data_IF_900145457403
#
_entry.id   IF_900145457403
#
_cell.length_a   1.000
_cell.length_b   1.000
_cell.length_c   1.000
_cell.angle_alpha   90.00
_cell.angle_beta   90.00
_cell.angle_gamma   90.00
#
_symmetry.space_group_name_H-M   'P 1'
#
loop_
_entity.id
_entity.type
_entity.pdbx_description
1 polymer ?
#
# COMPACT_ATOMS: atom_id res chain seq x y z
N UNK A 1 21.31 -40.04 10.33
CA UNK A 1 20.17 -40.30 9.64
C UNK A 1 20.23 -42.05 9.43
N UNK A 2 19.64 -42.67 9.42
CA UNK A 2 19.43 -44.46 9.62
C UNK A 2 19.64 -44.80 8.22
N UNK A 3 19.78 -46.10 8.09
CA UNK A 3 19.91 -46.77 6.70
C UNK A 3 18.59 -46.68 5.99
N UNK A 4 17.36 -46.75 6.46
CA UNK A 4 16.08 -47.04 6.73
C UNK A 4 15.15 -45.28 6.34
N UNK A 5 15.99 -44.25 6.69
CA UNK A 5 15.64 -43.13 5.55
C UNK A 5 16.43 -42.79 4.47
N UNK A 6 17.68 -43.62 4.36
CA UNK A 6 17.85 -42.83 2.86
C UNK A 6 17.15 -44.32 2.00
N UNK A 7 16.62 -45.12 2.61
CA UNK A 7 16.11 -46.19 1.70
C UNK A 7 14.52 -45.21 1.14
N UNK A 8 13.82 -44.87 1.98
CA UNK A 8 12.66 -44.24 1.62
C UNK A 8 12.87 -42.68 0.68
N UNK A 9 14.34 -42.27 0.75
CA UNK A 9 14.32 -41.40 -0.24
C UNK A 9 14.86 -41.68 -2.09
N UNK A 10 15.11 -42.88 -2.05
CA UNK A 10 15.29 -43.62 -3.33
C UNK A 10 14.19 -44.05 -3.46
N UNK A 11 13.20 -44.70 -2.95
CA UNK A 11 11.55 -44.83 -3.53
C UNK A 11 10.41 -43.64 -3.71
N UNK A 12 11.54 -42.15 -3.13
CA UNK A 12 10.55 -41.24 -4.12
C UNK A 12 11.23 -40.17 -5.31
N UNK A 13 12.42 -41.12 -5.43
CA UNK A 13 13.06 -40.46 -7.25
C UNK A 13 12.61 -41.14 -8.34
N UNK A 14 12.53 -42.65 -7.88
CA UNK A 14 11.81 -43.37 -9.39
C UNK A 14 10.20 -43.50 -9.56
N UNK A 15 9.20 -42.92 -8.86
CA UNK A 15 8.30 -42.21 -9.07
C UNK A 15 7.40 -41.77 -10.33
N UNK A 16 8.53 -41.12 -10.68
CA UNK A 16 8.03 -39.71 -11.85
C UNK A 16 8.74 -40.12 -13.27
N UNK A 17 8.48 -40.98 -14.19
CA UNK A 17 8.47 -41.39 -15.52
C UNK A 17 7.40 -41.32 -15.81
N UNK A 18 6.75 -40.34 -16.61
CA UNK A 18 6.33 -40.41 -18.15
C UNK A 18 4.98 -41.21 -18.05
N UNK A 19 3.74 -40.55 -18.23
CA UNK A 19 2.81 -40.67 -19.06
C UNK A 19 2.37 -39.61 -19.95
N UNK A 20 2.77 -39.30 -21.23
CA UNK A 20 2.59 -38.97 -22.38
C UNK A 20 1.27 -39.13 -22.40
N UNK A 21 0.15 -38.25 -22.31
CA UNK A 21 -0.99 -38.26 -22.93
C UNK A 21 -0.90 -38.13 -24.82
N UNK A 22 -1.72 -38.72 -25.26
CA UNK A 22 -2.03 -38.67 -26.88
C UNK A 22 -2.97 -37.95 -26.94
N UNK A 23 -3.06 -37.00 -28.13
CA UNK A 23 -4.14 -36.10 -28.44
C UNK A 23 -4.59 -36.95 -29.39
N UNK A 24 -6.29 -36.75 -29.79
CA UNK A 24 -6.99 -37.39 -30.79
C UNK A 24 -6.92 -37.00 -31.78
N UNK A 25 -6.72 -37.75 -33.32
CA UNK A 25 -6.44 -37.14 -34.49
C UNK A 25 -7.81 -36.93 -34.73
N UNK A 26 -8.01 -35.73 -35.73
CA UNK A 26 -9.12 -35.04 -36.58
C UNK A 26 -9.46 -35.76 -37.39
N UNK A 27 -10.62 -36.37 -37.84
CA UNK A 27 -10.73 -37.04 -39.31
C UNK A 27 -11.16 -35.84 -40.39
N UNK A 28 -10.74 -35.58 -41.36
CA UNK A 28 -11.07 -34.82 -42.73
C UNK A 28 -12.33 -35.72 -43.10
N UNK A 29 -13.25 -35.25 -43.34
CA UNK A 29 -14.56 -35.77 -44.45
C UNK A 29 -13.83 -34.89 -45.63
N UNK A 30 -13.90 -35.50 -46.92
CA UNK A 30 -13.48 -35.66 -48.26
C UNK A 30 -15.13 -34.97 -48.80
N UNK A 31 -15.12 -34.23 -49.33
CA UNK A 31 -15.89 -33.53 -50.30
C UNK A 31 -16.29 -34.29 -51.45
N UNK A 32 -17.40 -35.27 -51.97
CA UNK A 32 -17.65 -35.86 -53.67
C UNK A 32 -18.21 -34.89 -54.42
N UNK A 33 -18.03 -34.63 -55.56
CA UNK A 33 -18.82 -33.79 -56.36
C UNK A 33 -19.87 -34.80 -57.11
N UNK A 34 -20.88 -34.40 -57.06
CA UNK A 34 -21.37 -34.73 -58.56
C UNK A 34 -21.93 -33.68 -58.75
N UNK A 35 -21.55 -33.78 -60.52
CA UNK A 35 -22.49 -32.87 -61.57
C UNK A 35 -23.63 -33.35 -61.94
N UNK A 36 -23.87 -32.15 -62.53
CA UNK A 36 -25.17 -32.50 -63.20
C UNK A 36 -25.33 -31.25 -64.78
N UNK A 37 -25.98 -31.70 -65.78
CA UNK A 37 -26.28 -31.02 -66.48
C UNK A 37 -27.19 -30.03 -66.64
N UNK A 38 -26.98 -28.66 -68.00
CA UNK A 38 -27.45 -27.80 -68.30
C UNK A 38 -28.40 -28.16 -69.45
N UNK A 39 -29.66 -27.25 -69.02
CA UNK A 39 -30.54 -27.44 -70.19
C UNK A 39 -31.26 -25.67 -70.40
N UNK A 40 -30.72 -25.13 -71.53
CA UNK A 40 -31.33 -23.78 -71.77
C UNK A 40 -32.21 -23.88 -72.21
N UNK A 41 -32.83 -22.32 -71.68
CA UNK A 41 -34.39 -22.44 -72.34
C UNK A 41 -34.26 -20.78 -71.50
N UNK A 42 -34.66 -20.08 -72.99
CA UNK A 42 -34.90 -18.39 -73.47
C UNK A 42 -36.15 -18.59 -72.87
N UNK A 43 -36.60 -17.20 -72.17
CA UNK A 43 -37.59 -16.50 -72.21
C UNK A 43 -37.89 -15.46 -71.86
N UNK A 44 -38.26 -13.71 -72.19
CA UNK A 44 -39.02 -12.63 -72.46
C UNK A 44 -38.18 -12.03 -70.74
N UNK A 45 -37.71 -11.01 -71.08
CA UNK A 45 -37.96 -9.79 -70.41
C UNK A 45 -39.13 -9.43 -69.81
N UNK A 46 -39.11 -9.32 -68.64
CA UNK A 46 -39.90 -8.80 -67.87
C UNK A 46 -39.34 -7.31 -66.45
N UNK A 47 -39.61 -6.59 -66.50
CA UNK A 47 -38.93 -4.94 -65.88
C UNK A 47 -39.51 -5.44 -64.47
N UNK A 48 -38.37 -5.22 -63.76
CA UNK A 48 -38.72 -5.84 -62.01
C UNK A 48 -38.90 -3.95 -61.41
N UNK A 49 -39.68 -4.03 -60.85
CA UNK A 49 -39.33 -2.82 -59.91
C UNK A 49 -38.26 -2.81 -58.99
N UNK A 50 -37.99 -1.81 -58.55
CA UNK A 50 -36.30 -1.45 -58.06
C UNK A 50 -36.86 -1.66 -56.36
N UNK A 51 -35.91 -2.33 -55.60
CA UNK A 51 -35.64 -3.21 -54.55
C UNK A 51 -35.94 -2.03 -53.58
N UNK A 52 -36.86 -1.55 -52.36
CA UNK A 52 -37.24 -1.14 -51.79
C UNK A 52 -35.82 -1.22 -50.90
N UNK A 53 -35.23 0.02 -50.54
CA UNK A 53 -34.13 0.24 -49.54
C UNK A 53 -34.87 0.26 -48.37
N UNK A 54 -34.08 -1.05 -47.79
CA UNK A 54 -34.09 -1.59 -46.12
C UNK A 54 -33.27 -0.50 -45.41
N UNK A 55 -33.65 0.09 -44.64
CA UNK A 55 -33.39 0.80 -43.96
C UNK A 55 -33.07 0.23 -42.71
N UNK A 56 -31.28 -0.31 -42.35
CA UNK A 56 -31.32 -0.91 -41.27
C UNK A 56 -31.35 0.13 -40.17
N UNK A 57 -32.18 -0.33 -39.17
CA UNK A 57 -32.49 0.76 -38.10
C UNK A 57 -31.31 0.77 -37.41
N UNK A 58 -30.49 2.07 -37.40
CA UNK A 58 -29.35 2.19 -36.76
C UNK A 58 -29.44 1.95 -34.95
N UNK A 59 -28.81 1.12 -34.76
CA UNK A 59 -29.04 0.30 -33.70
C UNK A 59 -28.03 1.65 -32.24
N UNK A 60 -29.30 2.30 -31.74
CA UNK A 60 -28.62 3.58 -30.74
C UNK A 60 -27.87 2.44 -29.95
N UNK A 61 -26.38 2.98 -29.70
CA UNK A 61 -25.40 2.16 -28.97
C UNK A 61 -25.87 1.86 -27.57
N UNK A 62 -25.65 0.73 -27.26
CA UNK A 62 -26.32 -0.03 -26.41
C UNK A 62 -25.24 0.90 -25.44
N UNK A 63 -25.49 1.55 -24.54
CA UNK A 63 -24.77 2.19 -23.24
C UNK A 63 -24.71 0.68 -21.92
N UNK A 64 -23.51 -0.06 -22.46
CA UNK A 64 -23.19 -0.99 -21.71
C UNK A 64 -23.18 -0.22 -20.03
N UNK A 65 -24.14 -0.48 -19.28
CA UNK A 65 -23.89 -0.40 -17.62
C UNK A 65 -23.39 -0.49 -17.19
N UNK A 66 -22.26 -0.24 -16.96
CA UNK A 66 -21.20 -1.33 -16.32
C UNK A 66 -21.67 -0.95 -14.57
N UNK A 67 -21.99 -2.17 -13.87
CA UNK A 67 -22.16 -1.86 -12.78
C UNK A 67 -21.01 -1.39 -11.81
N UNK A 68 -20.61 0.04 -11.35
CA UNK A 68 -19.97 0.69 -10.71
C UNK A 68 -20.07 0.10 -9.05
N UNK A 69 -19.37 -0.85 -9.11
CA UNK A 69 -19.22 -1.14 -7.19
C UNK A 69 -18.20 -0.44 -6.28
N UNK A 70 -17.29 0.27 -7.05
CA UNK A 70 -16.32 0.97 -6.07
C UNK A 70 -16.06 2.10 -7.31
N UNK A 71 -16.40 3.66 -6.61
CA UNK A 71 -15.74 4.77 -7.52
C UNK A 71 -14.88 5.69 -6.55
N UNK A 72 -13.49 5.53 -7.11
CA UNK A 72 -12.44 6.29 -5.89
C UNK A 72 -12.98 7.42 -6.11
N UNK A 73 -13.34 8.55 -4.63
CA UNK A 73 -13.32 9.63 -4.21
C UNK A 73 -12.47 10.41 -5.26
N UNK A 74 -12.94 11.61 -6.03
CA UNK A 74 -11.64 12.72 -6.76
C UNK A 74 -10.73 13.13 -5.71
N UNK A 75 -9.65 13.63 -6.42
CA UNK A 75 -8.60 13.59 -5.49
C UNK A 75 -7.43 12.48 -4.79
N UNK A 76 -7.00 13.01 -3.67
CA UNK A 76 -6.15 12.19 -3.08
C UNK A 76 -6.30 10.48 -3.00
N UNK A 77 -7.77 10.10 -3.02
CA UNK A 77 -7.88 8.51 -3.65
C UNK A 77 -7.63 8.05 -4.53
N UNK A 78 -8.11 8.89 -5.69
CA UNK A 78 -7.75 8.63 -6.99
C UNK A 78 -6.03 8.84 -7.22
N UNK A 79 -5.66 9.77 -6.80
CA UNK A 79 -3.51 9.66 -6.64
C UNK A 79 -3.75 8.83 -5.90
N UNK A 80 -3.69 7.84 -4.96
CA UNK A 80 -3.04 7.25 -4.22
C UNK A 80 -3.06 5.68 -5.44
N UNK A 81 -4.43 5.12 -6.06
CA UNK A 81 -4.41 4.33 -6.81
C UNK A 81 -3.88 4.66 -7.98
N UNK A 82 -3.62 5.82 -8.39
CA UNK A 82 -2.93 5.97 -9.99
C UNK A 82 -1.43 5.81 -9.21
N UNK A 83 -0.99 5.86 -8.50
CA UNK A 83 0.89 5.89 -8.29
C UNK A 83 1.58 5.05 -8.89
N UNK A 84 2.24 5.08 -9.46
CA UNK A 84 3.34 4.42 -9.83
C UNK A 84 4.81 4.45 -8.82
N UNK A 85 5.15 4.79 -7.91
CA UNK A 85 6.01 4.63 -7.10
C UNK A 85 5.97 3.72 -6.58
N UNK A 86 7.25 2.81 -5.97
CA UNK A 86 7.29 1.94 -5.43
C UNK A 86 7.29 1.87 -4.25
N UNK A 87 7.09 2.94 -3.66
CA UNK A 87 6.62 3.04 -2.01
C UNK A 87 5.50 4.12 -1.97
N UNK A 88 4.22 4.17 -1.21
CA UNK A 88 3.27 5.76 -1.50
C UNK A 88 2.35 5.31 -0.05
N UNK A 89 2.70 6.06 0.64
CA UNK A 89 1.89 6.80 2.31
C UNK A 89 0.97 7.76 1.53
N UNK A 90 -0.74 7.28 1.88
CA UNK A 90 -1.55 7.67 2.11
C UNK A 90 -2.75 7.95 3.38
N UNK A 91 -1.91 8.87 3.92
CA UNK A 91 -1.92 9.74 5.38
C UNK A 91 -2.52 11.31 5.54
N UNK A 92 -2.89 11.47 6.70
CA UNK A 92 -3.44 12.46 7.25
C UNK A 92 -4.65 12.40 8.28
N UNK A 93 -5.49 13.23 7.81
CA UNK A 93 -6.96 13.04 8.90
C UNK A 93 -8.02 11.76 8.51
N UNK A 94 -8.75 11.59 9.57
CA UNK A 94 -9.49 10.60 9.83
C UNK A 94 -10.59 10.44 8.66
N UNK A 95 -11.31 9.66 8.52
CA UNK A 95 -12.17 9.70 7.64
C UNK A 95 -12.37 10.10 5.74
N UNK A 96 -10.80 10.09 5.38
CA UNK A 96 -10.52 10.72 3.97
C UNK A 96 -10.42 9.32 3.27
N UNK A 97 -11.06 8.34 3.40
CA UNK A 97 -11.24 6.93 2.73
C UNK A 97 -10.29 5.64 2.69
N UNK A 98 -9.47 6.26 3.26
CA UNK A 98 -7.93 5.24 2.90
C UNK A 98 -7.66 4.20 3.27
N UNK A 99 -8.72 3.01 4.05
CA UNK A 99 -8.71 1.79 4.37
C UNK A 99 -9.22 1.20 3.25
N UNK A 100 -10.69 1.90 2.25
CA UNK A 100 -11.42 1.64 1.01
C UNK A 100 -10.09 1.66 0.19
N UNK A 101 -9.43 2.57 -0.04
CA UNK A 101 -8.43 3.27 -1.10
C UNK A 101 -7.21 1.73 -1.04
N UNK A 102 -6.95 1.59 0.56
CA UNK A 102 -5.95 -0.03 1.07
C UNK A 102 -6.60 -1.23 0.34
N UNK A 103 -7.87 -2.13 0.55
CA UNK A 103 -8.91 -2.82 -0.27
C UNK A 103 -8.65 -2.78 -1.48
N UNK A 104 -9.22 -1.74 -2.07
CA UNK A 104 -9.06 -1.41 -3.56
C UNK A 104 -7.79 -1.56 -4.71
N UNK A 105 -6.63 -0.76 -4.28
CA UNK A 105 -5.86 -1.33 -4.97
C UNK A 105 -5.13 -2.12 -5.24
N UNK A 106 -4.92 -3.71 -4.50
CA UNK A 106 -4.72 -5.00 -4.78
C UNK A 106 -5.66 -5.47 -5.61
N UNK A 107 -6.88 -5.17 -5.66
CA UNK A 107 -7.72 -6.00 -6.68
C UNK A 107 -7.35 -5.78 -7.97
N UNK A 108 -6.68 -4.94 -8.80
CA UNK A 108 -6.18 -4.83 -10.26
C UNK A 108 -5.39 -5.66 -10.02
N UNK A 109 -5.24 -6.47 -9.55
CA UNK A 109 -4.12 -7.65 -9.94
C UNK A 109 -4.77 -8.88 -9.60
N UNK A 110 -5.81 -8.61 -9.17
CA UNK A 110 -6.44 -10.43 -8.53
C UNK A 110 -7.07 -11.08 -10.16
N UNK A 111 -6.50 -10.50 -11.45
CA UNK A 111 -7.02 -11.35 -12.25
C UNK A 111 -5.54 -12.18 -12.60
N UNK A 112 -4.55 -11.80 -12.63
CA UNK A 112 -2.95 -12.40 -12.67
C UNK A 112 -3.07 -13.31 -11.80
N UNK A 113 -2.90 -14.71 -12.19
CA UNK A 113 -2.13 -16.41 -11.73
C UNK A 113 -1.28 -15.88 -10.68
N UNK A 114 -0.29 -15.25 -10.93
CA UNK A 114 0.91 -15.20 -10.05
C UNK A 114 1.13 -13.79 -9.06
N UNK A 115 -0.25 -13.23 -9.32
CA UNK A 115 -0.35 -11.84 -7.82
C UNK A 115 -0.61 -12.55 -6.43
N UNK A 116 0.71 -11.87 -5.68
CA UNK A 116 0.46 -12.74 -4.31
C UNK A 116 0.66 -11.52 -3.49
N UNK A 117 -0.17 -10.96 -2.72
CA UNK A 117 -0.77 -9.84 -2.05
C UNK A 117 -0.46 -10.28 -0.66
N UNK A 118 0.05 -9.07 0.63
CA UNK A 118 -0.05 -9.30 1.86
C UNK A 118 -0.90 -7.72 2.06
N UNK A 119 -1.71 -7.92 3.17
CA UNK A 119 -1.86 -6.64 3.87
C UNK A 119 -1.89 -7.01 5.31
N UNK A 120 -1.65 -5.48 6.04
CA UNK A 120 -0.70 -6.14 7.27
C UNK A 120 -1.35 -4.64 8.24
N UNK A 121 -1.68 -5.23 9.31
CA UNK A 121 -2.31 -4.38 10.56
C UNK A 121 -1.31 -4.83 11.86
N UNK A 122 -1.85 -3.85 12.33
CA UNK A 122 -0.85 -4.21 14.08
C UNK A 122 -1.40 -5.14 15.06
N UNK A 123 -3.12 -5.21 15.20
CA UNK A 123 -3.54 -6.01 15.76
C UNK A 123 -4.35 -7.11 15.36
N UNK A 124 -4.88 -8.07 15.38
CA UNK A 124 -6.20 -8.95 14.76
C UNK A 124 -7.89 -8.37 15.05
N UNK A 125 -7.38 -7.48 15.85
CA UNK A 125 -9.13 -7.27 16.61
C UNK A 125 -8.95 -5.60 15.30
N UNK A 126 -7.96 -4.76 14.92
CA UNK A 126 -7.84 -3.86 13.96
C UNK A 126 -8.15 -4.42 12.49
N UNK A 127 -7.50 -5.88 12.13
CA UNK A 127 -7.72 -6.18 11.26
C UNK A 127 -9.46 -6.75 10.54
N UNK A 128 -9.92 -7.11 11.47
CA UNK A 128 -11.06 -8.07 11.78
C UNK A 128 -12.34 -6.65 10.87
N UNK A 129 -11.84 -5.31 11.01
CA UNK A 129 -12.89 -4.41 10.57
C UNK A 129 -12.59 -4.31 9.11
N UNK A 130 -10.82 -4.72 8.66
CA UNK A 130 -10.66 -4.61 6.98
C UNK A 130 -10.91 -5.79 6.45
N UNK A 131 -10.97 -7.25 7.40
CA UNK A 131 -11.88 -8.00 6.45
C UNK A 131 -13.25 -8.33 6.44
N UNK A 132 -14.26 -7.72 7.44
CA UNK A 132 -15.65 -7.38 7.07
C UNK A 132 -15.75 -6.66 5.79
N UNK A 133 -14.55 -5.49 5.44
CA UNK A 133 -15.37 -4.45 5.11
C UNK A 133 -14.72 -5.45 3.48
N UNK A 134 -13.93 -5.85 3.54
CA UNK A 134 -13.49 -6.81 2.16
C UNK A 134 -14.07 -7.68 2.26
N UNK A 135 -15.14 -8.28 2.41
CA UNK A 135 -16.25 -9.36 2.50
C UNK A 135 -17.34 -8.98 1.99
N UNK A 136 -17.67 -7.60 2.37
CA UNK A 136 -18.51 -7.15 1.96
C UNK A 136 -18.47 -6.92 0.39
N UNK A 137 -17.04 -5.99 -0.23
CA UNK A 137 -17.01 -5.40 -1.21
C UNK A 137 -16.07 -6.58 -2.45
N UNK A 138 -15.44 -7.73 -2.13
CA UNK A 138 -14.45 -8.12 -2.68
C UNK A 138 -15.47 -9.07 -3.80
N UNK A 139 -16.43 -10.08 -2.88
CA UNK A 139 -17.49 -10.56 -4.15
C UNK A 139 -18.06 -9.75 -5.04
N UNK A 140 -18.57 -8.68 -5.02
CA UNK A 140 -19.21 -7.80 -5.73
C UNK A 140 -18.35 -7.71 -6.60
N UNK A 141 -17.40 -7.27 -6.97
CA UNK A 141 -16.14 -6.75 -7.68
C UNK A 141 -15.68 -7.71 -8.17
N UNK A 142 -15.20 -9.08 -8.07
CA UNK A 142 -14.96 -10.24 -8.22
C UNK A 142 -16.27 -11.78 -7.98
N UNK A 143 -16.35 -11.80 -8.99
CA UNK A 143 -17.34 -13.10 -8.82
C UNK A 143 -16.61 -13.99 -8.68
N UNK A 144 -16.66 -14.73 -7.65
CA UNK A 144 -16.16 -16.38 -7.72
C UNK A 144 -14.62 -15.74 -6.51
N UNK A 145 -14.78 -14.73 -6.00
CA UNK A 145 -13.61 -15.11 -5.08
C UNK A 145 -13.57 -16.02 -3.98
N UNK A 146 -13.03 -16.24 -3.44
CA UNK A 146 -13.20 -16.79 -1.65
C UNK A 146 -12.45 -16.57 -0.94
N UNK A 147 -12.90 -16.56 0.43
CA UNK A 147 -12.40 -16.10 1.69
C UNK A 147 -12.00 -17.45 2.50
N UNK A 148 -10.89 -17.68 3.13
CA UNK A 148 -10.49 -19.12 3.85
C UNK A 148 -10.04 -18.11 5.39
N UNK A 149 -11.11 -17.80 5.67
CA UNK A 149 -10.73 -17.78 8.02
C UNK A 149 -9.46 -18.46 7.99
N UNK A 150 -9.28 -19.89 7.67
CA UNK A 150 -8.31 -20.38 8.26
C UNK A 150 -6.72 -19.62 7.57
N UNK A 151 -7.13 -19.63 6.68
CA UNK A 151 -6.07 -18.90 5.82
C UNK A 151 -5.19 -17.37 6.11
N UNK A 152 -6.76 -16.69 6.68
CA UNK A 152 -6.68 -15.34 6.54
C UNK A 152 -6.27 -14.94 4.85
N UNK A 153 -6.87 -15.63 4.03
CA UNK A 153 -6.55 -15.37 2.73
C UNK A 153 -7.95 -15.16 1.62
N UNK A 154 -7.50 -14.29 0.90
CA UNK A 154 -8.49 -14.06 -0.44
C UNK A 154 -8.00 -14.98 -1.78
N UNK A 155 -8.81 -15.63 -2.57
CA UNK A 155 -8.37 -16.61 -3.13
C UNK A 155 -9.04 -15.95 -4.89
N UNK A 156 -8.89 -15.68 -5.41
CA UNK A 156 -9.36 -15.57 -6.71
C UNK A 156 -9.25 -16.72 -7.87
N UNK A 157 -10.30 -16.67 -8.86
CA UNK A 157 -10.37 -17.13 -9.80
C UNK A 157 -9.95 -17.83 -10.49
N UNK A 158 -8.52 -16.78 -10.63
CA UNK A 158 -7.44 -16.96 -11.57
C UNK A 158 -5.89 -17.62 -11.00
N UNK A 159 -6.59 -17.87 -9.67
CA UNK A 159 -5.41 -18.21 -8.78
C UNK A 159 -4.41 -17.37 -8.02
N UNK A 160 -4.62 -16.24 -7.86
CA UNK A 160 -4.24 -14.93 -7.55
C UNK A 160 -4.82 -14.94 -5.90
N UNK A 161 -3.88 -14.25 -4.96
CA UNK A 161 -4.09 -14.47 -3.73
C UNK A 161 -3.61 -13.04 -2.91
N UNK A 162 -4.71 -12.86 -1.87
CA UNK A 162 -4.67 -11.33 -0.96
C UNK A 162 -4.35 -12.40 0.49
N UNK A 163 -3.48 -12.22 1.21
CA UNK A 163 -3.30 -12.23 2.86
C UNK A 163 -3.35 -11.73 3.80
N UNK A 164 -4.13 -11.65 4.46
CA UNK A 164 -4.49 -10.40 5.72
C UNK A 164 -4.03 -10.49 6.75
N UNK A 165 -3.06 -10.41 7.50
CA UNK A 165 -2.46 -10.81 8.85
C UNK A 165 -2.03 -9.33 9.70
N UNK A 166 -1.37 -9.72 10.39
CA UNK A 166 -0.83 -8.80 11.61
C UNK A 166 0.20 -8.94 11.92
N UNK A 167 0.75 -7.95 12.90
CA UNK A 167 2.15 -8.17 13.31
C UNK A 167 2.01 -7.49 15.16
N UNK A 168 2.01 -7.97 15.57
CA UNK A 168 1.82 -7.32 17.06
C UNK A 168 3.21 -6.66 17.96
N UNK A 169 3.99 -8.06 16.83
CA UNK A 169 5.99 -7.24 17.38
C UNK A 169 6.60 -6.98 16.24
N UNK A 170 7.22 -6.11 16.42
CA UNK A 170 7.81 -6.52 15.08
C UNK A 170 8.88 -7.05 14.12
N UNK A 171 8.96 -8.15 15.23
CA UNK A 171 9.84 -9.86 14.93
C UNK A 171 8.94 -10.62 14.34
N UNK A 172 7.42 -10.42 14.35
CA UNK A 172 6.51 -11.44 13.38
C UNK A 172 6.93 -11.17 11.98
N UNK A 173 7.37 -10.13 11.31
CA UNK A 173 7.93 -10.27 10.04
C UNK A 173 8.75 -11.57 9.59
N UNK A 174 9.70 -11.77 10.60
CA UNK A 174 10.33 -13.01 10.35
C UNK A 174 9.57 -14.57 10.09
N UNK A 175 8.23 -14.49 10.10
CA UNK A 175 7.28 -15.48 9.95
C UNK A 175 7.59 -15.13 8.39
N UNK A 176 7.38 -14.48 7.44
CA UNK A 176 7.46 -14.13 6.22
C UNK A 176 8.74 -15.01 5.61
N UNK A 177 10.03 -14.98 6.12
CA UNK A 177 11.09 -16.00 5.69
C UNK A 177 10.98 -16.82 4.85
N UNK A 178 11.51 -16.77 3.29
CA UNK A 178 11.28 -17.14 2.46
C UNK A 178 10.33 -16.86 1.24
N UNK A 179 8.80 -15.98 1.86
CA UNK A 179 7.65 -15.70 0.79
C UNK A 179 8.31 -14.82 0.40
N UNK A 180 7.70 -14.83 -1.05
CA UNK A 180 7.90 -13.62 -1.90
C UNK A 180 6.38 -13.06 -2.12
N UNK A 181 6.11 -11.26 -2.36
CA UNK A 181 4.50 -10.79 -2.51
C UNK A 181 4.85 -9.46 -3.73
N UNK A 182 3.83 -9.47 -4.57
CA UNK A 182 4.18 -8.41 -5.73
C UNK A 182 3.55 -7.20 -4.92
N UNK A 183 2.91 -7.52 -4.25
CA UNK A 183 2.70 -6.09 -3.21
C UNK A 183 2.11 -6.11 -1.84
N UNK A 184 2.77 -5.41 -1.27
CA UNK A 184 2.83 -5.13 0.42
C UNK A 184 1.66 -4.15 0.74
N UNK A 185 0.35 -4.27 1.77
CA UNK A 185 -0.01 -3.16 2.10
C UNK A 185 -0.29 -2.86 4.01
N UNK A 186 0.11 -1.63 4.24
CA UNK A 186 0.59 -1.47 5.91
C UNK A 186 -0.72 -0.44 6.28
N UNK A 187 -2.10 -0.87 6.93
CA UNK A 187 -2.86 0.22 7.12
C UNK A 187 -2.46 0.30 8.81
N UNK A 188 -2.11 1.94 9.08
CA UNK A 188 -1.96 2.48 10.38
C UNK A 188 -0.04 2.12 10.32
N UNK A 189 0.39 2.95 9.98
CA UNK A 189 2.08 2.32 9.22
C UNK A 189 2.54 3.21 10.73
N UNK A 190 1.80 4.47 11.35
CA UNK A 190 2.33 4.80 12.41
C UNK A 190 1.92 4.17 13.81
N UNK A 191 1.63 2.81 14.02
CA UNK A 191 1.10 2.19 14.93
C UNK A 191 2.48 1.21 14.88
N UNK A 192 3.55 1.16 13.94
CA UNK A 192 4.90 0.44 14.67
C UNK A 192 6.11 1.28 14.91
N UNK A 193 6.46 1.06 16.03
CA UNK A 193 7.44 1.85 16.68
C UNK A 193 8.82 2.36 16.11
N UNK A 194 9.24 1.56 15.16
CA UNK A 194 10.55 1.54 14.41
C UNK A 194 10.03 1.07 12.67
N UNK A 195 10.99 1.39 12.00
CA UNK A 195 11.13 1.56 10.22
C UNK A 195 11.50 -0.24 10.33
N UNK A 196 11.28 -1.24 11.32
CA UNK A 196 12.09 -2.42 10.81
C UNK A 196 11.23 -3.13 10.44
N UNK A 197 9.94 -3.67 10.43
CA UNK A 197 8.83 -4.41 10.14
C UNK A 197 8.70 -3.83 8.21
N UNK A 198 8.70 -2.69 8.07
CA UNK A 198 8.58 -1.73 6.92
C UNK A 198 9.90 -2.44 6.04
N UNK A 199 10.71 -2.13 6.55
CA UNK A 199 12.36 -2.42 5.88
C UNK A 199 12.35 -3.74 5.58
N UNK A 200 12.14 -4.52 6.62
CA UNK A 200 12.03 -5.99 6.31
C UNK A 200 11.35 -6.68 5.35
N UNK A 201 10.46 -6.05 5.32
CA UNK A 201 8.91 -6.93 4.25
C UNK A 201 9.14 -6.20 2.87
N UNK A 202 10.05 -4.84 2.85
CA UNK A 202 10.39 -4.99 1.32
C UNK A 202 11.33 -5.43 0.98
N UNK A 203 12.25 -6.40 1.75
CA UNK A 203 13.32 -7.62 1.08
C UNK A 203 12.14 -8.60 0.50
N UNK A 204 11.02 -8.58 1.11
CA UNK A 204 9.97 -9.82 0.09
C UNK A 204 9.17 -9.21 -0.97
N UNK A 205 9.30 -7.96 -1.50
CA UNK A 205 8.77 -7.93 -2.74
C UNK A 205 9.56 -8.31 -3.82
N UNK A 206 9.17 -9.10 -4.93
CA UNK A 206 9.56 -9.88 -5.43
C UNK A 206 8.14 -10.79 -6.45
N UNK A 207 8.93 -11.17 -7.97
CA UNK A 207 8.19 -11.78 -8.63
C UNK A 207 8.83 -12.24 -9.56
N UNK A 208 8.32 -13.21 -10.10
CA UNK A 208 9.20 -13.52 -11.41
C UNK A 208 8.11 -13.55 -12.31
N UNK A 209 6.76 -12.68 -12.21
CA UNK A 209 6.13 -12.06 -13.50
C UNK A 209 6.91 -11.11 -13.57
N UNK A 210 6.83 -10.92 -15.33
CA UNK A 210 7.47 -9.73 -15.66
C UNK A 210 6.79 -8.92 -15.91
N UNK A 211 5.23 -8.78 -16.25
CA UNK A 211 4.50 -7.67 -16.44
C UNK A 211 3.35 -7.83 -15.11
N UNK A 212 4.03 -8.14 -13.75
CA UNK A 212 3.13 -7.61 -12.48
C UNK A 212 4.02 -6.84 -11.91
N UNK A 213 3.89 -5.77 -11.61
CA UNK A 213 4.61 -4.32 -11.10
C UNK A 213 4.76 -5.02 -9.38
N UNK A 214 6.02 -4.86 -8.87
CA UNK A 214 5.89 -5.13 -7.48
C UNK A 214 6.23 -3.48 -6.46
N UNK A 215 5.38 -3.49 -5.29
CA UNK A 215 5.51 -2.55 -4.84
C UNK A 215 4.92 -2.24 -2.74
N UNK A 216 4.82 -1.68 -2.58
CA UNK A 216 4.26 -1.58 -0.94
C UNK A 216 3.15 -0.42 -0.75
N UNK A 217 2.43 -0.69 -0.15
CA UNK A 217 1.20 1.10 -0.52
C UNK A 217 1.31 0.85 1.85
N UNK A 218 1.01 2.10 1.95
CA UNK A 218 0.66 2.36 3.27
C UNK A 218 -0.66 3.32 3.43
N UNK A 219 -1.34 3.06 4.73
CA UNK A 219 -2.20 4.29 5.34
C UNK A 219 -1.96 4.63 6.40
N UNK A 220 -2.06 5.43 6.71
CA UNK A 220 -2.19 6.36 8.25
C UNK A 220 -2.71 7.28 8.47
N UNK A 221 -2.92 7.85 9.84
CA UNK A 221 -3.01 9.31 10.19
C UNK A 221 -1.58 9.42 11.18
N UNK A 222 -1.26 10.71 11.49
CA UNK A 222 -0.71 11.28 12.16
C UNK A 222 -0.55 11.03 13.74
N UNK A 223 0.48 10.99 14.34
CA UNK A 223 0.48 10.21 15.81
C UNK A 223 0.98 9.02 15.83
N UNK A 224 0.95 8.36 17.12
CA UNK A 224 1.16 6.63 17.39
C UNK A 224 2.72 6.50 17.68
N UNK A 225 3.03 5.29 17.99
CA UNK A 225 5.06 4.80 18.14
C UNK A 225 5.59 5.67 17.44
N UNK A 226 5.15 5.24 15.91
CA UNK A 226 5.98 5.17 14.72
C UNK A 226 5.57 6.85 13.71
N UNK A 227 5.00 7.47 14.62
CA UNK A 227 4.71 9.38 14.00
C UNK A 227 6.38 9.74 13.62
N UNK A 228 7.22 9.46 14.48
CA UNK A 228 8.16 10.29 13.84
C UNK A 228 9.37 9.28 12.85
N UNK A 229 9.21 8.20 12.83
CA UNK A 229 9.87 7.60 11.69
C UNK A 229 9.45 7.90 10.00
N UNK A 230 7.94 7.82 10.36
CA UNK A 230 7.18 7.27 9.18
C UNK A 230 6.95 9.27 8.57
N UNK A 231 6.55 10.24 9.26
CA UNK A 231 7.66 11.38 8.73
C UNK A 231 8.68 11.92 8.60
N UNK A 232 9.75 11.34 9.28
CA UNK A 232 11.61 11.41 8.28
C UNK A 232 11.15 10.86 7.28
N UNK A 233 10.85 9.88 6.90
CA UNK A 233 10.63 8.72 6.25
C UNK A 233 9.84 9.25 4.97
N UNK A 234 8.55 9.91 4.58
CA UNK A 234 7.50 10.39 3.82
C UNK A 234 7.23 11.69 3.72
N UNK A 235 7.69 11.98 4.67
CA UNK A 235 6.49 13.59 4.93
C UNK A 235 7.58 14.75 4.73
N UNK A 236 8.84 14.82 5.95
CA UNK A 236 10.36 15.67 5.59
C UNK A 236 10.50 15.57 3.99
N UNK A 237 10.61 14.45 3.28
CA UNK A 237 11.91 14.55 2.73
C UNK A 237 11.34 15.68 1.02
N UNK A 238 9.84 15.33 1.21
CA UNK A 238 9.43 16.01 0.01
C UNK A 238 8.29 16.65 0.04
N UNK A 239 7.47 18.44 -0.49
CA UNK A 239 6.53 18.91 -0.11
C UNK A 239 5.11 17.66 -1.05
N UNK A 240 4.07 17.80 0.11
CA UNK A 240 3.11 17.10 -0.19
C UNK A 240 2.45 16.53 -1.70
N UNK A 241 2.37 15.82 -2.03
CA UNK A 241 1.94 14.70 -3.04
C UNK A 241 2.97 14.79 -3.99
N UNK A 242 4.36 14.90 -3.91
CA UNK A 242 5.45 15.30 -5.01
C UNK A 242 6.15 13.61 -4.63
N UNK A 243 6.64 13.25 -5.88
CA UNK A 243 7.64 11.87 -5.85
C UNK A 243 9.24 12.43 -5.82
N UNK A 244 9.59 11.85 -4.93
CA UNK A 244 11.24 12.19 -4.40
C UNK A 244 11.83 10.50 -4.53
N UNK A 245 13.18 10.82 -4.57
CA UNK A 245 13.69 9.36 -5.03
C UNK A 245 14.04 9.40 -3.05
N UNK A 246 13.69 7.96 -2.89
CA UNK A 246 14.08 7.52 -1.22
C UNK A 246 15.15 7.52 -0.35
N UNK A 247 14.94 7.77 0.20
CA UNK A 247 15.93 8.40 1.10
C UNK A 247 16.29 7.54 2.47
N UNK A 248 17.70 7.38 2.94
CA UNK A 248 17.98 6.46 4.02
C UNK A 248 17.50 7.42 5.23
N UNK A 249 16.50 6.95 6.26
CA UNK A 249 15.96 8.08 7.01
C UNK A 249 17.58 8.28 8.59
N UNK A 250 18.55 7.59 8.49
CA UNK A 250 19.58 8.29 9.57
C UNK A 250 20.28 8.95 8.74
N UNK A 251 20.86 8.80 7.75
CA UNK A 251 22.12 9.89 6.78
C UNK A 251 21.29 10.63 6.22
N UNK A 252 20.02 10.68 5.63
CA UNK A 252 19.20 11.44 4.59
C UNK A 252 19.91 11.08 3.33
N UNK A 253 20.90 10.65 3.10
CA UNK A 253 21.29 10.39 1.57
C UNK A 253 19.97 9.69 0.76
N UNK A 254 20.06 9.76 -0.64
CA UNK A 254 19.45 8.85 -1.42
C UNK A 254 19.97 7.44 -1.20
N UNK A 255 19.35 6.75 -0.73
CA UNK A 255 19.29 5.37 -1.80
C UNK A 255 19.79 4.59 -3.30
N UNK A 256 20.76 4.71 -2.97
CA UNK A 256 21.47 4.63 -4.48
C UNK A 256 22.12 2.74 -4.68
N UNK A 257 21.97 2.52 -6.00
CA UNK A 257 22.93 1.48 -6.52
C UNK A 257 24.42 1.58 -6.04
N UNK A 258 25.01 0.90 -5.40
CA UNK A 258 26.16 0.80 -4.83
C UNK A 258 27.59 1.03 -6.21
N UNK A 259 28.76 1.30 -5.64
CA UNK A 259 29.93 1.71 -6.34
C UNK A 259 30.16 -0.23 -7.49
N UNK A 260 30.29 -0.55 -8.16
CA UNK A 260 30.44 -1.62 -9.31
C UNK A 260 29.01 -2.35 -9.52
N UNK A 261 28.16 -1.70 -9.33
CA UNK A 261 26.84 -1.89 -10.05
C UNK A 261 26.57 -1.42 -11.30
N UNK A 262 25.63 -2.13 -12.50
CA UNK A 262 25.40 -1.37 -14.00
C UNK A 262 25.27 -0.25 -13.60
N UNK A 263 23.91 0.25 -12.45
CA UNK A 263 23.57 1.56 -12.62
C UNK A 263 24.04 2.13 -11.58
N UNK A 264 25.37 2.01 -10.80
CA UNK A 264 26.11 2.82 -9.86
C UNK A 264 25.58 4.20 -9.84
N UNK A 265 25.35 4.74 -8.71
CA UNK A 265 24.85 6.08 -8.26
C UNK A 265 23.53 6.96 -8.84
N UNK A 266 22.92 5.84 -9.66
CA UNK A 266 20.82 5.97 -9.93
C UNK A 266 20.43 5.55 -8.49
N UNK A 267 19.42 6.38 -8.45
CA UNK A 267 18.29 5.71 -7.30
C UNK A 267 17.66 4.64 -7.00
N UNK A 268 17.68 3.82 -5.83
CA UNK A 268 16.92 2.46 -6.31
C UNK A 268 15.40 2.61 -6.47
N UNK A 269 14.47 3.84 -6.09
CA UNK A 269 13.18 3.99 -6.03
C UNK A 269 12.77 4.95 -5.70
N UNK A 270 11.75 5.31 -6.07
CA UNK A 270 10.94 6.36 -5.38
C UNK A 270 9.66 6.29 -4.41
N UNK A 271 9.75 7.51 -3.81
CA UNK A 271 8.28 7.53 -2.33
C UNK A 271 7.48 8.52 -2.89
N UNK A 272 6.07 8.40 -2.27
CA UNK A 272 5.70 9.70 -2.26
C UNK A 272 4.74 9.59 -1.10
N UNK A 273 4.34 11.06 -0.49
CA UNK A 273 3.59 11.21 0.07
C UNK A 273 1.78 11.55 -0.20
N UNK A 274 0.70 11.45 -0.35
CA UNK A 274 -0.27 11.89 -0.51
C UNK A 274 -1.41 11.89 0.59
N UNK A 275 -1.47 13.20 0.81
CA UNK A 275 -2.31 14.10 1.75
C UNK A 275 -3.63 13.55 1.36
N UNK A 276 -4.19 13.18 2.83
CA UNK A 276 -5.93 12.79 3.22
C UNK A 276 -6.56 13.51 3.79
N UNK A 277 -7.64 14.55 3.54
CA UNK A 277 -8.12 15.03 4.32
C UNK A 277 -9.95 14.89 4.69
N UNK A 278 -10.64 15.11 5.41
CA UNK A 278 -12.03 14.81 5.76
C UNK A 278 -12.94 15.04 4.63
N UNK A 279 -12.56 16.57 4.26
CA UNK A 279 -13.09 16.75 3.11
C UNK A 279 -12.68 16.60 1.34
N UNK A 280 -11.65 15.47 1.87
CA UNK A 280 -12.02 14.48 0.08
C UNK A 280 -12.93 13.21 0.15
N UNK A 281 -13.53 13.32 1.46
CA UNK A 281 -14.09 12.29 1.40
C UNK A 281 -15.97 12.67 1.31
N UNK A 282 -16.39 12.93 0.61
CA UNK A 282 -17.84 13.80 0.30
C UNK A 282 -19.00 12.93 0.72
N UNK A 283 -18.97 11.53 1.51
CA UNK A 283 -19.97 10.50 2.21
C UNK A 283 -19.89 11.48 3.64
N UNK A 284 -18.53 11.56 4.27
CA UNK A 284 -18.74 12.12 5.48
C UNK A 284 -18.63 13.75 5.55
N UNK A 285 -18.07 14.22 4.83
CA UNK A 285 -18.48 16.00 4.78
C UNK A 285 -19.48 16.27 4.60
N UNK A 286 -20.48 15.82 3.69
CA UNK A 286 -21.58 16.37 3.52
C UNK A 286 -22.73 16.18 4.82
N UNK A 287 -22.12 15.10 5.31
CA UNK A 287 -23.36 14.71 6.70
C UNK A 287 -23.01 15.85 7.81
N UNK A 288 -21.74 16.03 8.42
CA UNK A 288 -21.08 16.98 8.95
C UNK A 288 -21.12 16.06 10.55
N UNK A 289 -21.67 15.69 10.81
CA UNK A 289 -21.56 14.78 12.12
C UNK A 289 -20.25 14.32 12.11
N UNK A 290 -19.59 13.84 11.99
CA UNK A 290 -18.40 13.09 11.74
C UNK A 290 -17.01 14.43 12.04
N UNK A 291 -17.44 15.21 11.54
CA UNK A 291 -16.23 16.74 11.79
C UNK A 291 -16.73 17.06 13.01
N UNK A 292 -18.25 17.36 13.53
CA UNK A 292 -18.74 17.75 14.50
C UNK A 292 -17.84 17.12 15.87
N UNK A 293 -17.85 15.57 15.73
CA UNK A 293 -17.40 14.84 16.42
C UNK A 293 -15.59 15.04 16.75
N UNK A 294 -14.73 15.13 15.70
CA UNK A 294 -13.95 15.72 15.50
C UNK A 294 -13.17 16.63 16.52
N UNK A 295 -14.10 17.83 16.01
CA UNK A 295 -14.15 18.90 16.26
C UNK A 295 -14.26 19.21 18.14
N UNK A 296 -14.76 17.87 18.49
CA UNK A 296 -15.07 17.90 20.42
C UNK A 296 -13.93 17.23 20.74
N UNK A 297 -13.07 16.84 19.91
CA UNK A 297 -11.62 16.33 20.77
C UNK A 297 -10.94 17.35 21.66
N UNK A 298 -9.94 16.93 22.38
CA UNK A 298 -8.81 17.67 22.98
C UNK A 298 -8.08 18.07 21.60
N UNK A 299 -7.67 19.59 21.55
CA UNK A 299 -7.02 20.20 20.90
C UNK A 299 -5.74 18.94 20.13
N UNK A 300 -5.01 18.55 20.72
CA UNK A 300 -3.79 17.86 19.88
C UNK A 300 -4.30 16.58 19.75
N UNK A 301 -5.58 15.76 19.72
CA UNK A 301 -6.50 14.99 19.61
C UNK A 301 -7.34 15.53 17.43
N UNK A 302 -7.44 16.75 17.76
CA UNK A 302 -8.13 17.29 16.85
C UNK A 302 -7.64 17.38 15.68
N UNK A 303 -6.22 18.13 15.88
CA UNK A 303 -4.96 18.33 15.01
C UNK A 303 -4.59 17.42 14.13
N UNK A 304 -4.54 16.34 14.84
CA UNK A 304 -3.96 14.55 14.28
C UNK A 304 -4.96 13.98 13.47
N UNK A 305 -6.46 14.44 14.25
CA UNK A 305 -7.44 13.31 13.33
C UNK A 305 -8.29 14.59 12.63
N UNK A 306 -8.26 15.48 12.69
CA UNK A 306 -9.29 16.53 11.29
C UNK A 306 -8.27 17.32 10.88
N UNK A 307 -7.18 17.58 11.34
CA UNK A 307 -6.12 18.16 10.23
C UNK A 307 -5.41 17.76 9.87
N UNK A 308 -5.13 16.34 10.47
CA UNK A 308 -3.67 15.93 9.45
C UNK A 308 -2.79 16.09 9.89
N UNK A 309 -2.51 16.47 11.24
CA UNK A 309 -1.45 17.90 11.15
C UNK A 309 0.02 16.75 11.19
N UNK A 310 0.92 16.87 10.81
CA UNK A 310 2.36 16.03 11.14
C UNK A 310 3.47 16.66 12.01
N UNK A 311 2.94 18.05 12.26
CA UNK A 311 3.93 18.82 13.30
C UNK A 311 3.46 18.51 14.59
N UNK A 312 2.44 18.07 15.06
CA UNK A 312 1.97 17.43 16.47
C UNK A 312 3.35 16.88 17.51
N UNK A 313 3.42 17.21 18.24
CA UNK A 313 4.71 16.72 19.12
C UNK A 313 3.84 15.74 20.34
N UNK A 314 3.31 14.52 19.70
CA UNK A 314 2.80 13.41 20.63
C UNK A 314 4.24 12.58 21.69
N UNK A 315 3.49 12.71 22.82
CA UNK A 315 4.83 12.30 24.25
C UNK A 315 5.35 13.47 24.22
N UNK A 316 5.36 14.36 23.70
CA UNK A 316 6.40 15.70 24.60
C UNK A 316 5.62 16.00 26.14
N UNK A 317 7.13 15.62 27.17
CA UNK A 317 6.77 16.52 28.22
C UNK A 317 6.37 17.88 28.34
N UNK A 318 7.07 18.42 27.56
CA UNK A 318 6.30 19.97 26.99
C UNK A 318 5.98 20.26 26.02
N UNK A 319 4.20 20.34 26.02
CA UNK A 319 3.97 20.44 24.83
C UNK A 319 3.67 21.54 24.23
N UNK A 320 3.89 23.01 25.17
CA UNK A 320 3.92 23.96 24.92
C UNK A 320 5.47 24.75 24.22
N UNK A 321 6.58 23.78 24.61
CA UNK A 321 7.45 24.08 23.08
C UNK A 321 7.62 24.20 22.15
N UNK A 322 7.69 25.70 21.61
CA UNK A 322 8.13 26.19 20.83
C UNK A 322 8.81 26.47 19.99
N UNK A 323 10.13 26.27 19.10
CA UNK A 323 11.17 26.61 18.61
C UNK A 323 11.48 28.44 18.22
N UNK A 324 10.36 29.11 17.69
CA UNK A 324 10.18 30.29 17.65
C UNK A 324 10.47 30.84 18.78
N UNK A 325 9.57 30.69 19.89
CA UNK A 325 9.30 31.06 20.86
C UNK A 325 10.87 30.67 22.45
N UNK A 326 10.70 29.16 22.49
CA UNK A 326 12.01 28.35 23.42
C UNK A 326 13.60 28.54 22.49
N UNK A 327 13.45 28.86 21.43
CA UNK A 327 14.93 28.81 20.85
C UNK A 327 15.56 30.39 20.54
N UNK A 328 16.51 30.61 21.02
CA UNK A 328 17.00 32.19 21.28
C UNK A 328 18.45 31.68 20.78
N UNK A 329 19.02 33.03 19.88
CA UNK A 329 20.56 33.36 19.63
C UNK A 329 21.17 32.51 20.58
N UNK A 330 22.71 32.22 20.48
CA UNK A 330 23.87 31.92 21.27
C UNK A 330 24.02 33.09 22.08
N UNK A 331 24.31 33.53 23.35
CA UNK A 331 24.60 34.42 24.26
C UNK A 331 26.16 33.97 25.00
N UNK A 332 26.83 34.80 25.11
CA UNK A 332 27.80 34.54 26.23
C UNK A 332 27.37 34.25 27.79
N UNK A 333 27.21 33.45 28.83
CA UNK A 333 26.67 33.11 29.62
C UNK A 333 27.31 33.74 30.82
N UNK A 334 26.81 34.54 31.53
CA UNK A 334 27.53 35.81 33.27
C UNK A 334 28.48 34.29 33.76
N UNK A 335 29.48 34.65 34.64
CA UNK A 335 30.42 33.47 34.47
C UNK A 335 29.22 33.30 36.46
N UNK A 336 29.02 34.61 37.06
CA UNK A 336 27.99 34.57 38.11
C UNK A 336 26.91 33.83 38.20
N UNK A 337 26.47 32.82 37.10
CA UNK A 337 25.22 32.57 36.71
C UNK A 337 25.21 31.01 37.28
N UNK A 338 24.31 30.11 37.74
CA UNK A 338 24.56 28.76 38.18
C UNK A 338 24.27 28.40 37.42
N UNK A 339 25.37 26.97 37.45
CA UNK A 339 25.07 26.26 36.51
C UNK A 339 25.62 24.79 36.58
N UNK A 340 24.49 23.74 36.05
CA UNK A 340 24.34 22.79 36.37
C UNK A 340 23.88 21.45 35.80
N UNK A 341 23.94 20.08 35.23
CA UNK A 341 23.99 19.33 34.38
C UNK A 341 23.13 17.89 35.19
N UNK A 342 22.07 17.86 34.14
CA UNK A 342 21.34 16.32 34.14
C UNK A 342 21.63 15.56 33.57
N UNK A 343 21.48 14.44 34.03
CA UNK A 343 21.76 13.01 33.02
C UNK A 343 21.14 12.79 33.26
N UNK A 344 20.20 11.24 32.46
CA UNK A 344 19.14 10.24 32.02
C UNK A 344 20.39 9.30 32.05
N UNK A 345 20.14 7.85 32.69
CA UNK A 345 20.85 6.98 32.23
C UNK A 345 20.10 6.05 31.51
N UNK A 346 20.84 5.77 30.47
CA UNK A 346 20.06 4.78 29.72
C UNK A 346 20.54 3.56 29.42
N UNK A 347 19.61 2.28 29.95
CA UNK A 347 20.19 1.14 30.63
C UNK A 347 19.33 0.44 29.48
N UNK A 348 20.19 -0.17 28.23
CA UNK A 348 20.49 -0.42 26.93
C UNK A 348 19.24 0.66 25.85
N UNK A 349 19.65 2.16 26.25
CA UNK A 349 19.65 2.91 25.12
C UNK A 349 20.44 3.94 24.84
N UNK A 350 20.00 5.18 24.40
CA UNK A 350 21.38 6.53 24.75
C UNK A 350 21.21 7.19 26.04
N UNK A 351 21.98 7.68 26.19
CA UNK A 351 21.53 8.41 27.97
C UNK A 351 22.24 9.93 27.29
N UNK A 352 20.96 10.71 27.85
CA UNK A 352 20.74 11.89 27.88
C UNK A 352 21.60 12.96 28.78
N UNK A 353 22.53 14.10 28.37
CA UNK A 353 23.09 14.89 29.39
C UNK A 353 22.88 16.09 28.80
N UNK A 354 22.02 16.80 29.92
CA UNK A 354 21.76 18.40 29.43
C UNK A 354 22.60 19.35 30.37
N UNK A 355 23.07 20.31 29.86
CA UNK A 355 23.74 21.55 30.75
C UNK A 355 22.71 22.51 30.43
N UNK A 356 22.63 23.27 32.22
CA UNK A 356 21.59 24.37 32.29
C UNK A 356 22.25 25.60 32.57
N UNK A 357 22.13 26.76 32.90
CA UNK A 357 22.31 27.67 33.63
C UNK A 357 21.21 28.81 34.20
N UNK A 358 21.34 29.13 35.20
CA UNK A 358 19.75 29.85 36.09
C UNK A 358 20.28 31.23 35.99
N UNK A 359 19.31 32.29 35.14
CA UNK A 359 19.33 33.73 35.10
C UNK A 359 18.80 33.78 36.31
N UNK A 360 19.53 35.22 36.88
CA UNK A 360 18.79 35.74 38.02
C UNK A 360 17.22 36.18 38.14
N UNK A 361 16.84 36.08 37.51
CA UNK A 361 15.16 36.43 37.29
C UNK A 361 14.74 34.73 37.06
N UNK A 362 15.69 33.65 37.68
CA UNK A 362 15.02 32.40 37.29
C UNK A 362 14.51 31.74 36.29
N UNK A 363 14.82 32.12 35.02
CA UNK A 363 14.45 31.64 34.11
C UNK A 363 16.16 31.16 33.40
N UNK A 364 15.60 29.58 33.41
CA UNK A 364 16.30 28.30 33.03
C UNK A 364 16.96 28.49 31.83
N UNK A 365 18.29 28.30 31.28
CA UNK A 365 18.90 27.87 30.07
C UNK A 365 19.01 26.85 29.77
N UNK A 366 18.96 26.12 28.57
CA UNK A 366 19.87 25.11 28.14
C UNK A 366 20.93 25.42 27.40
N UNK A 367 22.04 24.65 27.52
CA UNK A 367 23.54 25.05 27.14
C UNK A 367 23.90 24.36 26.15
N UNK A 368 23.44 23.12 26.48
CA UNK A 368 24.62 21.95 25.77
C UNK A 368 23.75 20.51 26.12
N UNK A 369 23.41 20.14 25.16
CA UNK A 369 22.66 18.46 25.20
C UNK A 369 23.74 17.63 24.26
N UNK A 370 23.70 16.29 24.89
CA UNK A 370 24.93 15.34 24.17
C UNK A 370 23.93 14.16 24.94
N UNK A 371 23.49 13.44 23.60
CA UNK A 371 22.94 12.23 23.57
C UNK A 371 24.09 11.33 23.28
#
# INVERSE_FOLDING_TARGET
>A
MSEEEKTKLEAYADGQTMRKRQSPKRKKLSATASGRKRKTTTTKKQTQPEPARIVEPELAPVEEQHNVIFKPNAGPQTDFLAAGEREVLYGGSAGGGKSYAMLADPLRFMGHPAFSGLLLRHTTEELRELIFKSQEMYPKIWPGIKWSERKMQWTAPSGARLWMSYLDKEDDVLRYQGLAFSWIGFDELTQWPSPFAWNYMRSRLRSTATDLPVYMRATTNPGGRGHHWVKKMFIDPAPYGKAFNATDIETNEVLSYPAGHAKAGKPLFKRRFIPARLSDNPYLAEQGDYEAMLLSLPEQQRRQLLDGDWDIKEGAAFTEFDRNIHVIEPFNIPSNWVKFRACDYGYGSKSGVIWFAVAPNEQLYVLENCT
#
